data_IF_433626506389
#
_entry.id   IF_433626506389
#
_cell.length_a   1.000
_cell.length_b   1.000
_cell.length_c   1.000
_cell.angle_alpha   90.00
_cell.angle_beta   90.00
_cell.angle_gamma   90.00
#
_symmetry.space_group_name_H-M   'P 1'
#
loop_
_entity.id
_entity.type
_entity.pdbx_description
1 polymer ?
#
# COMPACT_ATOMS: atom_id res chain seq x y z
N UNK A 1 -12.52 5.66 -1.62
CA UNK A 1 -13.92 5.60 -1.56
C UNK A 1 -14.16 3.76 -1.54
N UNK A 2 -14.39 3.55 -0.44
CA UNK A 2 -14.24 1.66 -0.33
C UNK A 2 -15.25 1.60 0.97
N UNK A 3 -15.45 0.36 1.38
CA UNK A 3 -15.67 -0.64 2.66
C UNK A 3 -14.81 -0.23 3.26
N UNK A 4 -14.78 -0.15 4.74
CA UNK A 4 -14.13 0.14 5.82
C UNK A 4 -12.74 -0.55 5.73
N UNK A 5 -13.07 -1.77 5.09
CA UNK A 5 -11.91 -2.39 4.95
C UNK A 5 -10.85 -3.12 3.16
N UNK A 6 -11.40 -1.66 2.83
CA UNK A 6 -10.46 -1.38 1.22
C UNK A 6 -10.59 -0.22 0.75
N UNK A 7 -9.65 0.22 0.40
CA UNK A 7 -9.70 1.85 -0.21
C UNK A 7 -9.29 1.67 -1.81
N UNK A 8 -9.93 2.10 -2.70
CA UNK A 8 -9.68 2.54 -3.79
C UNK A 8 -9.40 3.61 -4.05
N UNK A 9 -8.43 4.27 -5.00
CA UNK A 9 -7.77 5.33 -5.58
C UNK A 9 -8.60 5.61 -6.93
N UNK A 10 -9.63 6.82 -7.22
CA UNK A 10 -10.12 7.32 -8.42
C UNK A 10 -9.35 8.45 -8.36
N UNK A 11 -9.10 8.87 -9.81
CA UNK A 11 -8.57 10.08 -10.27
C UNK A 11 -9.83 10.76 -10.50
N UNK A 12 -9.77 12.14 -9.69
CA UNK A 12 -11.11 12.97 -9.73
C UNK A 12 -10.65 13.79 -11.71
N UNK A 13 -11.89 13.86 -12.08
CA UNK A 13 -11.54 13.80 -13.59
C UNK A 13 -12.00 15.96 -13.73
N UNK A 14 -12.98 16.11 -12.83
CA UNK A 14 -13.77 17.54 -12.59
C UNK A 14 -14.48 17.54 -11.09
N UNK A 15 -14.41 19.11 -10.73
CA UNK A 15 -14.93 19.48 -9.87
C UNK A 15 -15.92 20.48 -10.28
N UNK A 16 -17.03 20.05 -9.80
CA UNK A 16 -18.32 21.19 -10.00
C UNK A 16 -18.60 22.23 -8.63
N UNK A 17 -17.94 23.41 -8.59
CA UNK A 17 -18.25 23.83 -7.15
C UNK A 17 -19.64 24.29 -7.38
N UNK A 18 -20.51 24.49 -8.19
CA UNK A 18 -21.76 25.22 -8.28
C UNK A 18 -22.88 24.01 -7.46
N UNK A 19 -22.61 22.64 -8.09
CA UNK A 19 -23.27 21.86 -8.08
C UNK A 19 -22.86 20.95 -6.49
N UNK A 20 -21.31 21.74 -6.00
CA UNK A 20 -20.91 20.59 -4.91
C UNK A 20 -20.31 19.18 -5.48
N UNK A 21 -20.44 18.82 -6.66
CA UNK A 21 -19.69 17.64 -6.99
C UNK A 21 -18.45 17.23 -7.43
N UNK A 22 -18.21 15.59 -7.30
CA UNK A 22 -16.86 15.83 -7.89
C UNK A 22 -17.14 14.51 -9.16
N UNK A 23 -16.49 14.21 -10.07
CA UNK A 23 -16.61 13.55 -10.68
C UNK A 23 -15.36 12.55 -10.92
N UNK A 24 -15.17 11.55 -10.92
CA UNK A 24 -14.17 10.51 -11.42
C UNK A 24 -14.11 10.07 -12.29
N UNK A 25 -12.79 10.13 -13.08
CA UNK A 25 -12.57 9.63 -14.23
C UNK A 25 -12.73 8.02 -15.17
N UNK A 26 -13.25 7.77 -13.78
CA UNK A 26 -13.83 5.76 -14.02
C UNK A 26 -14.91 5.98 -13.16
N UNK A 27 -16.24 4.95 -13.55
CA UNK A 27 -17.20 4.70 -12.65
C UNK A 27 -16.58 3.76 -11.39
N UNK A 28 -17.38 4.20 -10.03
CA UNK A 28 -16.67 3.15 -9.07
C UNK A 28 -16.66 1.46 -9.27
N UNK A 29 -15.93 0.67 -8.94
CA UNK A 29 -15.84 -0.36 -9.00
C UNK A 29 -17.21 -1.41 -8.72
N UNK A 30 -17.28 -0.85 -7.66
CA UNK A 30 -18.13 -1.33 -6.53
C UNK A 30 -19.57 -0.63 -5.79
N UNK A 31 -19.92 -0.96 -5.42
CA UNK A 31 -21.73 -0.04 -5.18
C UNK A 31 -21.01 0.57 -3.43
N UNK A 32 -21.09 1.63 -3.78
CA UNK A 32 -20.97 2.50 -2.77
C UNK A 32 -22.18 2.08 -1.43
N UNK A 33 -21.51 1.97 -0.46
CA UNK A 33 -22.30 1.75 0.92
C UNK A 33 -22.85 2.78 1.72
N UNK A 34 -23.79 3.16 1.85
CA UNK A 34 -24.77 4.22 2.69
C UNK A 34 -24.00 5.27 3.10
N UNK A 35 -22.97 4.78 3.45
CA UNK A 35 -21.78 5.95 4.46
C UNK A 35 -20.22 5.63 4.00
N UNK A 36 -20.03 5.55 2.58
CA UNK A 36 -18.63 5.83 2.03
C UNK A 36 -17.44 6.31 2.86
N UNK A 37 -16.57 6.34 3.22
CA UNK A 37 -14.80 6.90 3.72
C UNK A 37 -14.51 7.26 2.78
N UNK A 38 -14.13 8.71 2.63
CA UNK A 38 -13.59 9.29 1.17
C UNK A 38 -12.77 10.28 1.77
N UNK A 39 -11.14 10.30 1.09
CA UNK A 39 -10.39 11.24 1.78
C UNK A 39 -9.99 11.89 -0.17
N UNK A 40 -10.14 12.78 0.11
CA UNK A 40 -9.03 13.60 -0.92
C UNK A 40 -7.38 13.49 -0.54
N UNK A 41 -6.59 12.93 -1.82
CA UNK A 41 -4.97 13.13 -1.95
C UNK A 41 -4.40 14.31 -2.92
N UNK A 42 -3.24 14.57 -2.83
CA UNK A 42 -2.50 15.24 -3.51
C UNK A 42 -3.45 17.04 -4.22
N UNK A 43 -3.66 17.13 -3.21
CA UNK A 43 -4.61 18.43 -3.57
C UNK A 43 -3.36 19.48 -2.81
N UNK A 44 -3.18 20.81 -3.70
CA UNK A 44 -2.27 21.97 -3.09
C UNK A 44 -2.80 22.87 -2.01
N UNK A 45 -4.18 22.72 -1.99
CA UNK A 45 -5.06 23.83 -0.85
C UNK A 45 -5.02 23.15 0.56
N UNK A 46 -4.73 21.76 0.41
CA UNK A 46 -4.83 21.60 2.34
C UNK A 46 -2.98 20.84 2.31
N UNK A 47 -2.06 21.88 1.71
CA UNK A 47 -0.79 21.56 2.21
C UNK A 47 -0.61 22.38 3.40
N UNK A 48 -1.11 22.18 4.42
CA UNK A 48 -1.37 23.47 5.09
C UNK A 48 -0.61 22.62 7.00
N UNK A 49 -0.38 21.45 7.36
CA UNK A 49 -0.32 20.65 8.21
C UNK A 49 1.53 20.29 8.14
N UNK A 50 1.89 19.98 8.77
CA UNK A 50 2.96 19.57 9.30
C UNK A 50 3.39 18.11 9.04
N UNK A 51 4.24 17.62 7.69
CA UNK A 51 4.51 16.00 7.40
C UNK A 51 3.77 16.14 6.04
N UNK A 52 2.84 16.86 5.50
CA UNK A 52 2.10 16.78 4.09
C UNK A 52 3.04 17.20 3.39
N UNK A 53 2.41 16.41 1.70
CA UNK A 53 3.36 17.45 0.47
C UNK A 53 2.45 17.08 -0.42
N UNK A 54 2.76 17.63 -1.59
CA UNK A 54 2.37 17.95 -2.57
C UNK A 54 3.44 17.83 -3.73
N UNK A 55 2.81 16.78 -4.66
CA UNK A 55 3.37 16.36 -5.99
C UNK A 55 2.71 17.25 -7.09
N UNK A 56 3.45 18.28 -7.63
CA UNK A 56 2.95 18.70 -8.85
C UNK A 56 2.88 17.82 -10.32
N UNK A 57 2.06 17.35 -10.57
CA UNK A 57 2.48 16.26 -11.90
C UNK A 57 2.74 16.63 -12.82
N UNK A 58 2.89 18.00 -13.07
CA UNK A 58 2.90 18.46 -14.78
C UNK A 58 4.71 18.94 -14.43
N UNK A 59 4.92 19.93 -13.25
CA UNK A 59 5.98 20.14 -13.23
C UNK A 59 7.35 19.01 -12.86
N UNK A 60 6.59 18.21 -12.31
CA UNK A 60 7.55 16.94 -11.57
C UNK A 60 8.15 17.98 -9.99
N UNK A 61 7.69 18.38 -9.30
CA UNK A 61 8.10 19.38 -8.28
C UNK A 61 7.36 18.44 -7.44
N UNK A 62 8.03 18.77 -5.85
CA UNK A 62 7.51 17.74 -4.93
C UNK A 62 7.45 19.37 -3.75
N UNK A 63 6.64 19.19 -3.07
CA UNK A 63 6.04 20.65 -2.44
C UNK A 63 6.15 19.90 -0.66
N UNK A 64 6.88 20.05 0.34
CA UNK A 64 6.60 19.07 1.50
C UNK A 64 6.71 20.37 2.41
N UNK A 65 6.02 20.37 3.65
CA UNK A 65 6.08 20.94 4.73
C UNK A 65 6.54 20.28 5.66
N UNK A 66 7.56 20.66 6.18
CA UNK A 66 8.28 20.12 6.95
C UNK A 66 8.01 20.06 8.30
N UNK A 67 8.31 18.76 9.44
CA UNK A 67 7.94 18.71 10.95
C UNK A 67 8.50 20.28 11.25
N UNK A 68 8.00 20.79 12.46
CA UNK A 68 8.51 21.94 13.21
C UNK A 68 9.79 21.70 13.88
N UNK A 69 9.87 20.25 14.47
CA UNK A 69 11.31 20.11 14.85
C UNK A 69 12.34 19.27 14.26
N UNK A 70 11.57 19.30 12.58
CA UNK A 70 12.78 19.18 11.65
C UNK A 70 14.09 19.27 12.06
N UNK A 71 15.43 18.83 11.87
CA UNK A 71 16.54 19.64 11.77
C UNK A 71 16.76 20.28 10.79
N UNK A 72 17.50 21.59 10.56
CA UNK A 72 17.69 22.28 9.62
C UNK A 72 18.49 21.67 8.37
N UNK A 73 19.63 20.32 8.34
CA UNK A 73 20.04 19.31 8.20
C UNK A 73 19.56 18.01 7.84
N UNK A 74 18.66 18.19 7.82
CA UNK A 74 18.12 16.70 8.06
C UNK A 74 17.84 16.15 6.63
N UNK A 75 17.92 15.12 6.35
CA UNK A 75 18.26 14.32 4.93
C UNK A 75 16.21 13.72 5.19
N UNK A 76 15.81 14.23 3.74
CA UNK A 76 14.61 13.41 3.52
C UNK A 76 14.86 12.20 2.59
N UNK A 77 14.54 11.41 3.24
CA UNK A 77 14.51 10.06 2.54
C UNK A 77 12.89 10.01 1.66
N UNK A 78 12.93 9.98 0.60
CA UNK A 78 11.89 9.77 -0.32
C UNK A 78 11.87 7.98 -0.86
N UNK A 79 10.70 7.51 -0.64
CA UNK A 79 10.54 6.10 -1.45
C UNK A 79 9.59 6.28 -2.39
N UNK A 80 10.16 6.36 -4.03
CA UNK A 80 9.24 6.55 -5.17
C UNK A 80 9.03 5.57 -5.43
N UNK A 81 8.15 4.26 -5.26
CA UNK A 81 7.91 3.56 -6.08
C UNK A 81 7.37 3.96 -7.77
N UNK A 82 7.72 3.13 -8.63
CA UNK A 82 6.84 2.78 -10.18
C UNK A 82 5.90 2.44 -10.04
N UNK A 83 4.81 2.81 -10.72
CA UNK A 83 3.48 2.64 -10.67
C UNK A 83 3.98 1.00 -11.70
N UNK A 84 4.08 -0.07 -11.71
CA UNK A 84 3.53 -0.61 -12.93
C UNK A 84 2.09 -0.42 -13.34
N UNK A 85 1.88 0.50 -14.34
CA UNK A 85 0.85 0.29 -14.76
C UNK A 85 0.02 -0.80 -15.33
N UNK A 86 0.22 -2.31 -14.57
CA UNK A 86 -0.62 -3.35 -14.94
C UNK A 86 -2.51 -3.01 -14.40
N UNK A 87 -2.79 -2.23 -15.71
CA UNK A 87 -4.48 -1.89 -15.48
C UNK A 87 -4.72 -3.27 -15.49
N UNK A 88 -4.58 -4.00 -16.04
CA UNK A 88 -4.89 -6.14 -16.18
C UNK A 88 -5.31 -6.44 -14.60
N UNK A 89 -4.76 -5.70 -13.40
CA UNK A 89 -4.42 -5.99 -12.26
C UNK A 89 -4.43 -7.77 -12.27
N UNK A 90 -3.67 -8.44 -13.74
CA UNK A 90 -2.98 -9.51 -13.68
C UNK A 90 -1.44 -10.04 -12.58
N UNK A 91 -0.75 -9.22 -12.46
CA UNK A 91 0.28 -9.36 -11.51
C UNK A 91 0.33 -8.56 -10.13
N UNK A 92 0.47 -8.87 -8.74
CA UNK A 92 0.00 -8.10 -7.80
C UNK A 92 1.21 -7.22 -8.11
N UNK A 93 2.01 -5.79 -8.22
CA UNK A 93 2.66 -5.36 -7.46
C UNK A 93 3.06 -5.42 -6.15
N UNK A 94 4.10 -5.90 -6.23
CA UNK A 94 4.97 -5.97 -4.74
C UNK A 94 6.38 -6.13 -4.57
N UNK A 95 6.47 -5.77 -3.69
CA UNK A 95 8.30 -5.32 -3.79
C UNK A 95 9.22 -6.70 -3.73
N UNK A 96 8.53 -7.96 -3.75
CA UNK A 96 8.68 -9.10 -3.43
C UNK A 96 7.78 -10.04 -3.98
N UNK A 97 8.46 -10.62 -4.70
CA UNK A 97 7.66 -12.10 -4.93
C UNK A 97 8.55 -13.35 -5.21
N UNK A 98 7.71 -14.38 -4.75
CA UNK A 98 7.67 -15.88 -4.59
C UNK A 98 7.18 -16.66 -5.29
N UNK A 99 7.64 -17.34 -6.12
CA UNK A 99 6.68 -18.93 -6.65
C UNK A 99 7.13 -19.86 -6.71
N UNK A 100 6.17 -20.77 -6.72
CA UNK A 100 6.49 -22.15 -6.85
C UNK A 100 8.39 -22.25 -5.98
N UNK A 101 8.16 -21.69 -4.84
CA UNK A 101 9.25 -21.77 -4.47
C UNK A 101 9.18 -22.42 -3.00
N UNK A 102 10.17 -23.08 -2.28
CA UNK A 102 10.11 -24.39 -1.12
C UNK A 102 11.55 -23.93 -0.13
N UNK A 103 11.60 -23.68 0.82
CA UNK A 103 12.23 -23.86 2.30
C UNK A 103 13.30 -22.45 2.22
N UNK A 104 12.05 -20.77 2.19
CA UNK A 104 12.79 -20.13 2.41
C UNK A 104 12.77 -19.62 3.82
N UNK A 105 13.69 -18.86 4.59
CA UNK A 105 13.44 -18.00 5.45
C UNK A 105 14.00 -16.39 5.24
N UNK A 106 13.27 -15.94 6.20
CA UNK A 106 13.46 -14.18 5.82
C UNK A 106 13.60 -13.94 7.67
N UNK A 107 14.79 -13.27 7.70
CA UNK A 107 14.81 -13.07 8.84
C UNK A 107 15.81 -11.69 9.48
N UNK A 108 15.12 -11.37 10.32
CA UNK A 108 15.82 -9.80 10.62
C UNK A 108 15.52 -8.77 9.76
N UNK A 109 14.87 -8.67 8.85
CA UNK A 109 15.07 -8.05 7.84
C UNK A 109 13.57 -6.93 7.96
N UNK A 110 13.66 -5.88 7.58
CA UNK A 110 12.92 -4.87 7.53
C UNK A 110 12.57 -4.25 6.18
N UNK A 111 11.02 -4.34 5.45
CA UNK A 111 10.65 -4.43 4.34
C UNK A 111 9.55 -2.39 4.24
N UNK A 112 10.54 -2.05 3.93
CA UNK A 112 9.87 -0.68 3.87
C UNK A 112 9.36 -0.02 2.59
N UNK A 113 7.94 0.49 2.82
CA UNK A 113 8.02 1.91 1.38
C UNK A 113 7.05 1.21 0.04
N UNK A 114 6.14 1.00 -0.05
CA UNK A 114 5.86 0.59 -1.17
C UNK A 114 4.12 0.55 -1.87
N UNK A 115 4.12 0.87 -3.12
CA UNK A 115 2.49 1.22 -3.44
C UNK A 115 1.72 0.03 -3.61
N UNK A 116 2.61 -0.95 -3.68
CA UNK A 116 1.40 -2.43 -3.81
C UNK A 116 1.91 -2.98 -2.70
N UNK A 117 1.78 -4.33 -2.81
CA UNK A 117 2.22 -5.13 -1.65
C UNK A 117 3.63 -5.37 -1.16
N UNK A 118 3.97 -5.37 0.04
CA UNK A 118 5.44 -5.75 0.65
C UNK A 118 5.51 -7.39 -0.31
N UNK A 119 4.77 -8.25 -0.16
CA UNK A 119 5.84 -9.77 0.06
C UNK A 119 4.43 -10.02 -0.83
N UNK A 120 4.56 -10.94 -2.13
CA UNK A 120 3.22 -11.73 -2.64
C UNK A 120 3.78 -12.56 -2.79
N UNK A 121 3.38 -14.13 -2.93
CA UNK A 121 3.43 -15.53 -2.56
C UNK A 121 2.64 -16.65 -3.62
N UNK A 122 2.73 -17.84 -4.47
CA UNK A 122 2.18 -17.97 -4.74
C UNK A 122 2.68 -19.77 -5.41
N UNK A 123 1.73 -20.81 -5.01
CA UNK A 123 2.50 -22.34 -5.00
C UNK A 123 3.61 -22.48 -4.19
N UNK A 124 3.81 -21.90 -2.88
CA UNK A 124 5.19 -21.72 -1.86
C UNK A 124 5.17 -23.08 -1.22
N UNK A 125 5.77 -23.63 -0.66
CA UNK A 125 6.32 -23.99 0.73
C UNK A 125 6.92 -24.25 1.95
N UNK A 126 6.58 -24.21 3.07
CA UNK A 126 7.99 -24.12 4.02
C UNK A 126 8.72 -22.88 3.97
N UNK A 127 7.91 -21.47 3.75
CA UNK A 127 8.14 -20.22 3.89
C UNK A 127 8.10 -19.70 5.17
N UNK A 128 9.00 -19.27 6.18
CA UNK A 128 9.18 -18.71 7.37
C UNK A 128 9.94 -16.79 6.90
N UNK A 129 8.77 -16.26 7.79
CA UNK A 129 9.49 -15.28 8.12
C UNK A 129 9.25 -14.86 9.84
N UNK A 130 10.56 -14.66 10.43
CA UNK A 130 10.81 -14.45 11.62
C UNK A 130 11.31 -12.81 12.15
N UNK A 131 10.93 -12.57 13.28
CA UNK A 131 11.58 -11.13 13.58
C UNK A 131 11.52 -10.08 12.16
N UNK A 132 11.18 -9.89 11.45
CA UNK A 132 10.79 -8.88 10.61
C UNK A 132 9.57 -7.97 10.61
N UNK A 133 10.14 -6.74 10.28
CA UNK A 133 9.44 -5.39 9.86
C UNK A 133 8.48 -5.29 8.62
N UNK A 134 7.47 -4.88 8.38
CA UNK A 134 7.04 -4.67 7.21
C UNK A 134 6.09 -3.48 7.52
N UNK A 135 6.05 -2.52 7.13
CA UNK A 135 5.85 -1.52 6.94
C UNK A 135 5.68 -0.24 5.68
N UNK A 136 4.71 0.86 5.71
CA UNK A 136 3.78 1.81 4.63
C UNK A 136 4.12 1.07 3.01
N UNK A 137 3.02 0.38 3.37
CA UNK A 137 2.82 -0.57 2.19
C UNK A 137 1.03 -0.34 1.61
N UNK A 138 0.85 0.58 0.35
CA UNK A 138 -0.34 0.90 -0.57
C UNK A 138 -1.69 -0.26 -0.47
N UNK A 139 -1.01 -1.38 0.00
CA UNK A 139 -1.95 -2.60 -0.24
C UNK A 139 -1.38 -3.90 0.62
N UNK A 140 -1.15 -5.25 0.72
CA UNK A 140 -1.01 -6.01 1.82
C UNK A 140 0.84 -6.05 2.10
N UNK A 141 0.52 -6.23 3.54
CA UNK A 141 1.74 -6.51 4.04
C UNK A 141 2.38 -7.81 3.32
N UNK A 142 1.49 -9.15 3.58
CA UNK A 142 2.37 -10.73 3.20
C UNK A 142 0.96 -10.71 2.62
N UNK A 143 1.19 -11.22 0.74
CA UNK A 143 -0.23 -12.16 0.47
C UNK A 143 0.28 -13.50 -0.09
N UNK A 144 -0.16 -14.59 0.61
CA UNK A 144 -0.08 -15.97 0.17
C UNK A 144 -1.18 -16.30 -0.75
N UNK A 145 -0.83 -16.70 -2.20
CA UNK A 145 -2.00 -17.61 -2.85
C UNK A 145 -1.55 -18.98 -2.83
N UNK A 146 -2.03 -20.23 -2.56
CA UNK A 146 -2.45 -21.63 -2.89
C UNK A 146 -0.93 -22.18 -2.17
N UNK A 147 -0.71 -21.72 -0.96
CA UNK A 147 0.63 -21.60 -0.41
C UNK A 147 0.49 -22.71 0.79
N UNK A 148 1.49 -23.35 1.27
CA UNK A 148 1.52 -24.47 2.43
C UNK A 148 2.89 -23.95 3.37
N UNK A 149 2.87 -24.45 4.83
CA UNK A 149 3.53 -24.31 5.41
C UNK A 149 4.22 -23.23 5.79
N UNK A 150 3.47 -21.85 5.99
CA UNK A 150 3.64 -20.49 5.81
C UNK A 150 3.83 -20.26 7.14
N UNK A 151 5.02 -19.61 8.08
CA UNK A 151 5.54 -19.10 8.87
C UNK A 151 5.86 -18.14 9.22
N UNK A 152 4.59 -16.97 9.99
CA UNK A 152 5.19 -15.67 10.43
C UNK A 152 4.78 -15.74 12.27
N UNK A 153 6.54 -15.40 12.50
CA UNK A 153 7.09 -14.90 13.99
C UNK A 153 7.75 -14.31 14.53
N UNK A 154 6.76 -13.38 15.49
CA UNK A 154 7.81 -12.02 16.37
C UNK A 154 7.60 -11.34 14.85
N UNK A 155 6.85 -11.05 14.37
CA UNK A 155 6.89 -9.84 12.77
C UNK A 155 6.31 -8.93 13.22
N UNK A 156 6.26 -7.60 12.97
CA UNK A 156 5.89 -6.21 13.09
C UNK A 156 4.86 -6.04 11.74
N UNK A 157 3.69 -5.78 11.73
CA UNK A 157 3.20 -5.46 10.27
C UNK A 157 2.40 -4.10 10.57
N UNK A 158 2.64 -3.17 9.77
CA UNK A 158 2.16 -1.60 10.25
C UNK A 158 1.56 -1.27 9.04
N UNK A 159 0.69 0.04 9.22
CA UNK A 159 0.74 1.15 8.31
C UNK A 159 0.60 0.63 6.69
N UNK A 160 -0.07 -0.11 6.11
CA UNK A 160 -0.49 -0.86 5.28
C UNK A 160 -2.00 -0.57 4.89
N UNK A 161 -2.13 -0.48 3.35
CA UNK A 161 -3.30 0.36 2.68
C UNK A 161 -4.31 -0.74 2.56
N UNK A 162 -4.22 -2.08 3.06
CA UNK A 162 -5.13 -3.20 3.12
C UNK A 162 -4.77 -4.15 4.21
N UNK A 163 -4.69 -5.59 3.81
CA UNK A 163 -4.52 -6.43 4.87
C UNK A 163 -2.86 -6.48 5.53
N UNK A 164 -2.66 -6.67 6.57
CA UNK A 164 -1.94 -7.12 6.98
C UNK A 164 -1.29 -8.26 6.83
N UNK A 165 -1.39 -9.30 6.97
CA UNK A 165 -1.52 -10.45 6.19
C UNK A 165 -2.97 -11.22 5.49
N UNK A 166 -2.58 -11.99 4.29
CA UNK A 166 -3.75 -12.51 3.36
C UNK A 166 -3.70 -13.83 3.08
N UNK A 167 -4.08 -14.76 3.21
CA UNK A 167 -4.03 -16.06 2.84
C UNK A 167 -5.08 -16.62 2.06
N UNK A 168 -4.94 -16.79 0.97
CA UNK A 168 -6.13 -17.18 -0.11
C UNK A 168 -5.16 -18.95 -0.20
N UNK A 169 -6.43 -19.79 -0.03
CA UNK A 169 -6.80 -21.56 -0.78
C UNK A 169 -5.26 -22.21 0.14
N UNK A 170 -4.60 -21.48 1.33
CA UNK A 170 -3.32 -22.28 1.75
C UNK A 170 -3.68 -23.03 2.73
N UNK A 171 -2.87 -23.57 2.81
CA UNK A 171 -3.02 -24.91 3.89
C UNK A 171 -1.50 -25.08 5.07
N UNK A 172 -2.03 -25.31 6.08
CA UNK A 172 -1.06 -25.38 7.12
C UNK A 172 -0.25 -23.89 7.78
N UNK A 173 -0.71 -22.74 7.75
CA UNK A 173 -0.06 -21.72 7.66
C UNK A 173 -0.41 -21.29 9.84
N UNK A 174 1.04 -20.67 10.36
CA UNK A 174 1.39 -20.22 11.74
C UNK A 174 1.39 -18.61 11.71
N UNK A 175 0.70 -18.05 12.53
CA UNK A 175 1.06 -16.94 12.74
C UNK A 175 1.27 -16.69 14.42
N UNK A 176 2.18 -16.52 14.86
CA UNK A 176 3.26 -16.37 16.34
C UNK A 176 3.63 -15.06 16.73
#
# INVERSE_FOLDING_TARGET
IGPNYEFDYYPVSRFDSKEKRVYLSRGALEKYYTEPYYRFENVPEELDEPGEYYIDRQSGMLYFYPPEDAPKDSVLTITMSTPTLDVSRKAPNSMFRIENSKNIVFENLIFKGGRGSAITGKNNSNIKFINCEINSFGENGIRFDASTDITISDCKIHDVGQDGILFVSCGNYQTL
#
